data_IF_902106036765
#
_entry.id   IF_902106036765
#
_cell.length_a   1.000
_cell.length_b   1.000
_cell.length_c   1.000
_cell.angle_alpha   90.00
_cell.angle_beta   90.00
_cell.angle_gamma   90.00
#
_symmetry.space_group_name_H-M   'P 1'
#
loop_
_entity.id
_entity.type
_entity.pdbx_description
1 polymer ?
#
# COMPACT_ATOMS: atom_id res chain seq x y z
N UNK A 1 -6.25 16.93 12.28
CA UNK A 1 -6.70 15.92 11.59
C UNK A 1 -5.44 14.53 10.89
N UNK A 2 -4.77 15.05 11.18
CA UNK A 2 -3.18 13.94 10.62
C UNK A 2 -3.45 12.32 11.47
N UNK A 3 -3.55 12.37 12.38
CA UNK A 3 -3.83 11.26 13.19
C UNK A 3 -5.13 10.55 12.79
N UNK A 4 -6.28 11.17 12.03
CA UNK A 4 -7.66 10.54 12.02
C UNK A 4 -7.02 10.03 10.12
N UNK A 5 -6.27 10.31 9.34
CA UNK A 5 -5.71 10.61 8.38
C UNK A 5 -5.09 9.02 8.62
N UNK A 6 -4.31 9.09 9.06
CA UNK A 6 -3.27 7.41 9.26
C UNK A 6 -4.42 6.47 9.58
N UNK A 7 -4.95 6.86 10.69
CA UNK A 7 -6.18 5.58 11.15
C UNK A 7 -6.94 5.51 9.84
N UNK A 8 -7.87 6.47 8.65
CA UNK A 8 -8.19 6.00 7.55
C UNK A 8 -7.47 5.23 6.67
N UNK A 9 -5.72 5.38 6.57
CA UNK A 9 -5.38 4.65 6.02
C UNK A 9 -5.04 3.32 6.66
N UNK A 10 -5.28 2.83 7.72
CA UNK A 10 -5.08 1.38 7.94
C UNK A 10 -5.84 0.87 7.69
N UNK A 11 -7.72 1.31 8.23
CA UNK A 11 -8.58 0.77 7.99
C UNK A 11 -8.59 0.14 6.54
N UNK A 12 -8.39 1.51 5.46
CA UNK A 12 -8.43 0.96 3.93
C UNK A 12 -7.13 -0.06 4.14
N UNK A 13 -6.02 -0.06 4.16
CA UNK A 13 -5.22 -1.19 4.03
C UNK A 13 -5.51 -2.69 4.87
N UNK A 14 -6.80 -2.50 5.40
CA UNK A 14 -6.65 -3.66 6.74
C UNK A 14 -7.83 -4.24 5.24
N UNK A 15 -8.85 -3.26 4.86
CA UNK A 15 -9.45 -3.55 3.43
C UNK A 15 -9.14 -3.82 2.17
N UNK A 16 -7.97 -3.59 1.99
CA UNK A 16 -6.88 -3.99 0.62
C UNK A 16 -6.81 -5.36 1.06
N UNK A 17 -6.08 -5.58 2.07
CA UNK A 17 -5.77 -6.90 2.64
C UNK A 17 -6.87 -8.20 2.29
N UNK A 18 -7.81 -7.51 2.97
CA UNK A 18 -9.38 -8.96 2.99
C UNK A 18 -9.81 -8.85 1.40
N UNK A 19 -9.58 -7.62 0.64
CA UNK A 19 -10.09 -8.05 -0.91
C UNK A 19 -8.74 -8.80 -1.83
N UNK A 20 -7.85 -8.64 -1.18
CA UNK A 20 -6.22 -9.31 -1.97
C UNK A 20 -6.08 -11.00 -1.48
N UNK A 21 -7.21 -11.17 -0.35
CA UNK A 21 -7.03 -12.76 0.22
C UNK A 21 -7.93 -13.59 -0.75
N UNK A 22 -9.42 -12.37 -1.02
CA UNK A 22 -10.64 -13.01 -1.22
C UNK A 22 -10.10 -13.59 -2.75
N UNK A 23 -9.69 -12.37 -3.14
CA UNK A 23 -9.03 -12.48 -4.83
C UNK A 23 -7.67 -13.71 -5.12
N UNK A 24 -7.60 -14.50 -3.96
CA UNK A 24 -6.29 -15.56 -3.67
C UNK A 24 -5.50 -15.14 -4.82
N UNK A 25 -5.15 -13.64 -4.38
CA UNK A 25 -4.29 -13.20 -5.36
C UNK A 25 -2.70 -12.80 -4.51
N UNK A 26 -2.51 -13.44 -3.13
CA UNK A 26 -1.16 -13.54 -2.32
C UNK A 26 -0.48 -14.56 -2.24
N UNK A 27 0.67 -15.04 -2.95
CA UNK A 27 1.75 -16.45 -2.61
C UNK A 27 1.49 -16.88 -1.14
N UNK A 28 1.95 -17.73 -1.01
CA UNK A 28 1.93 -18.07 0.45
C UNK A 28 3.35 -17.40 1.47
N UNK A 29 4.07 -16.98 0.84
CA UNK A 29 5.56 -16.00 1.22
C UNK A 29 4.45 -14.62 1.77
N UNK A 30 4.05 -13.99 0.82
CA UNK A 30 3.15 -12.69 0.87
C UNK A 30 1.83 -12.71 1.71
N UNK A 31 1.46 -14.36 2.13
CA UNK A 31 0.59 -14.24 3.60
C UNK A 31 0.83 -14.48 4.42
N UNK A 32 1.89 -15.07 4.79
CA UNK A 32 2.53 -14.93 6.06
C UNK A 32 3.10 -13.25 6.48
N UNK A 33 3.79 -12.79 5.28
CA UNK A 33 3.73 -10.99 5.57
C UNK A 33 2.96 -10.35 5.80
N UNK A 34 1.81 -10.74 5.34
CA UNK A 34 0.19 -10.58 5.12
C UNK A 34 -0.05 -10.53 7.01
N UNK A 35 -0.29 -11.60 7.23
CA UNK A 35 0.03 -11.65 8.68
C UNK A 35 0.10 -10.81 9.52
N UNK A 36 1.52 -10.87 9.58
CA UNK A 36 2.37 -10.23 10.35
C UNK A 36 1.97 -8.49 10.57
N UNK A 37 1.74 -7.49 9.42
CA UNK A 37 1.41 -6.64 8.85
C UNK A 37 -0.02 -6.39 9.77
N UNK A 38 -0.81 -7.02 9.17
CA UNK A 38 -2.14 -6.91 9.98
C UNK A 38 -2.23 -7.24 11.40
N UNK A 39 -1.35 -8.05 11.92
CA UNK A 39 -1.39 -8.74 13.47
C UNK A 39 -0.40 -7.11 14.04
N UNK A 40 0.22 -6.20 13.58
CA UNK A 40 0.98 -4.89 13.47
C UNK A 40 -0.43 -3.86 13.54
N UNK A 41 -1.06 -3.65 12.50
CA UNK A 41 -2.50 -3.00 12.29
C UNK A 41 -3.39 -2.96 13.20
N UNK A 42 -3.69 -4.17 13.50
CA UNK A 42 -4.22 -4.38 14.90
C UNK A 42 -4.03 -3.61 16.09
N UNK A 43 -2.51 -3.05 16.62
CA UNK A 43 -2.43 -2.88 17.78
C UNK A 43 -2.76 -1.36 17.90
N UNK A 44 -3.09 -0.79 19.47
CA UNK A 44 -3.39 -0.06 19.78
C UNK A 44 -2.10 1.72 19.46
N UNK A 45 -0.80 0.77 19.37
CA UNK A 45 0.08 1.67 19.25
C UNK A 45 0.84 1.48 17.89
N UNK A 46 -0.08 1.88 17.06
CA UNK A 46 0.14 1.49 15.48
C UNK A 46 1.57 2.52 15.34
N UNK A 47 0.67 3.72 15.56
CA UNK A 47 2.59 4.65 15.18
C UNK A 47 3.45 4.60 15.51
N UNK A 48 3.76 3.77 16.74
CA UNK A 48 5.28 2.98 17.04
C UNK A 48 5.62 1.67 16.92
N UNK A 49 4.25 0.63 16.56
CA UNK A 49 5.26 -0.84 16.40
C UNK A 49 4.89 -0.83 15.05
N UNK A 50 4.32 0.10 14.19
CA UNK A 50 4.53 -0.62 13.01
C UNK A 50 5.53 -0.36 12.26
N UNK A 51 6.12 -1.41 11.40
CA UNK A 51 7.21 -1.41 10.99
C UNK A 51 7.28 -0.83 9.34
N UNK A 52 7.71 0.53 9.59
CA UNK A 52 7.51 1.38 8.01
C UNK A 52 8.63 0.16 6.71
N UNK A 53 9.63 -0.18 7.31
CA UNK A 53 10.17 -0.44 6.12
C UNK A 53 10.13 -1.82 5.54
N UNK A 54 9.74 -2.64 7.02
CA UNK A 54 8.81 -3.83 6.16
C UNK A 54 8.01 -3.68 5.37
N UNK A 55 6.51 -2.82 5.63
CA UNK A 55 5.69 -2.53 4.76
C UNK A 55 6.09 -1.71 3.58
N UNK A 56 6.68 -0.86 3.78
CA UNK A 56 7.49 -0.67 2.20
C UNK A 56 7.94 -2.10 1.17
N UNK A 57 8.56 -2.47 2.00
CA UNK A 57 9.17 -4.08 1.02
C UNK A 57 8.34 -4.93 0.61
N UNK A 58 7.35 -5.17 1.77
CA UNK A 58 6.04 -5.88 0.92
C UNK A 58 5.32 -5.14 0.01
N UNK A 59 5.02 -3.61 -0.18
CA UNK A 59 4.55 -3.06 -1.02
C UNK A 59 5.10 -3.35 -2.60
N UNK A 60 6.93 -3.52 -2.25
CA UNK A 60 7.64 -3.78 -3.33
C UNK A 60 7.53 -5.12 -4.20
N UNK A 61 7.47 -5.90 -3.11
CA UNK A 61 7.17 -7.60 -3.45
C UNK A 61 6.02 -7.73 -4.38
N UNK A 62 4.91 -6.78 -4.64
CA UNK A 62 3.54 -6.86 -4.73
C UNK A 62 3.82 -6.73 -6.34
N UNK A 63 5.12 -6.12 -6.95
CA UNK A 63 5.01 -5.55 -8.17
C UNK A 63 5.32 -6.69 -8.79
N UNK A 64 5.95 -7.82 -8.95
CA UNK A 64 6.03 -9.07 -9.49
C UNK A 64 4.42 -9.24 -10.43
N UNK A 65 4.15 -9.98 -8.76
CA UNK A 65 2.40 -10.48 -9.13
C UNK A 65 1.54 -9.77 -9.63
N UNK A 66 1.82 -8.20 -9.69
CA UNK A 66 0.93 -7.08 -10.49
C UNK A 66 1.44 -7.44 -11.86
N UNK A 67 2.27 -7.45 -12.01
CA UNK A 67 2.79 -7.28 -13.74
C UNK A 67 2.61 -9.05 -14.34
N UNK A 68 2.13 -9.91 -13.58
CA UNK A 68 2.03 -10.88 -13.99
C UNK A 68 0.79 -10.92 -14.70
N UNK A 69 -0.41 -10.14 -14.05
CA UNK A 69 -1.84 -10.69 -13.86
C UNK A 69 -2.06 -9.16 -14.68
N UNK A 70 -1.13 -8.03 -15.40
CA UNK A 70 -1.39 -6.90 -16.32
C UNK A 70 -0.85 -7.57 -17.81
N UNK A 71 -1.86 -7.59 -18.51
CA UNK A 71 -1.79 -7.36 -20.03
C UNK A 71 -1.48 -6.32 -20.32
N UNK A 72 -0.75 -6.07 -21.31
CA UNK A 72 -0.39 -5.18 -22.24
C UNK A 72 -0.77 -5.47 -24.18
N UNK A 73 -1.59 -4.30 -24.70
CA UNK A 73 -2.91 -4.70 -25.73
C UNK A 73 -2.27 -3.90 -26.54
N UNK A 74 -1.37 -3.62 -27.49
CA UNK A 74 -1.57 -2.49 -28.35
C UNK A 74 -2.69 -2.27 -29.52
N UNK A 75 -3.70 -1.23 -29.16
CA UNK A 75 -5.10 -1.15 -30.31
C UNK A 75 -4.50 -0.29 -30.97
N UNK A 76 -4.59 -0.84 -32.37
CA UNK A 76 -4.46 -0.36 -33.98
C UNK A 76 -5.57 0.76 -34.00
N UNK A 77 -5.67 1.93 -33.99
CA UNK A 77 -6.61 2.94 -34.08
C UNK A 77 -6.16 4.02 -35.66
N UNK A 78 -6.65 3.39 -36.50
CA UNK A 78 -6.50 3.95 -37.96
C UNK A 78 -6.46 5.24 -38.64
N UNK A 79 -7.66 5.78 -36.83
CA UNK A 79 -8.34 7.33 -36.84
C UNK A 79 -7.31 8.12 -36.13
N UNK A 80 -6.38 6.96 -35.27
CA UNK A 80 -5.71 8.06 -34.28
C UNK A 80 -4.16 8.67 -34.53
N UNK A 81 -3.94 10.00 -34.51
CA UNK A 81 -2.94 10.49 -35.11
C UNK A 81 -1.48 9.78 -34.91
N UNK A 82 -1.27 8.72 -33.69
CA UNK A 82 -0.19 8.20 -33.40
C UNK A 82 -0.13 6.92 -33.79
N UNK A 83 -0.79 6.32 -35.00
CA UNK A 83 -1.73 5.06 -35.72
C UNK A 83 -1.91 3.76 -34.24
N UNK A 84 -2.44 3.98 -33.29
CA UNK A 84 -2.81 3.46 -32.17
C UNK A 84 -2.46 3.92 -30.54
N UNK A 85 -2.78 2.96 -29.77
CA UNK A 85 -2.59 3.28 -28.51
C UNK A 85 -2.21 2.10 -27.83
N UNK A 86 -1.64 2.09 -26.42
CA UNK A 86 -1.34 1.13 -25.54
C UNK A 86 -2.28 0.71 -24.58
N UNK A 87 -3.06 -0.35 -24.78
CA UNK A 87 -3.86 -0.45 -23.37
C UNK A 87 -3.36 -1.35 -22.11
N UNK A 88 -3.24 -1.13 -20.84
CA UNK A 88 -3.27 -2.20 -19.83
C UNK A 88 -4.37 -3.04 -19.34
N UNK A 89 -4.74 -3.57 -19.53
CA UNK A 89 -5.57 -4.88 -18.66
C UNK A 89 -5.12 -5.44 -17.88
N UNK A 90 -5.27 -5.20 -16.59
CA UNK A 90 -5.35 -6.43 -15.22
C UNK A 90 -6.50 -7.02 -15.02
N UNK A 91 -6.33 -8.18 -14.81
CA UNK A 91 -7.04 -9.35 -14.14
C UNK A 91 -7.41 -8.54 -12.54
N UNK A 92 -8.68 -9.55 -12.15
CA UNK A 92 -9.41 -9.08 -10.96
C UNK A 92 -8.30 -9.05 -9.58
N UNK A 93 -7.37 -10.28 -9.58
CA UNK A 93 -6.27 -10.77 -8.70
C UNK A 93 -4.97 -9.42 -8.91
N UNK A 94 -4.55 -8.57 -9.63
CA UNK A 94 -3.69 -8.06 -9.91
C UNK A 94 -4.38 -6.01 -9.71
N UNK A 95 -5.86 -6.21 -9.93
CA UNK A 95 -6.48 -4.99 -9.96
C UNK A 95 -6.40 -4.87 -8.14
N UNK A 96 -6.80 -6.32 -7.55
CA UNK A 96 -6.55 -6.19 -5.99
C UNK A 96 -4.96 -6.16 -5.23
N UNK A 97 -4.14 -6.32 -5.93
CA UNK A 97 -2.75 -6.10 -5.31
C UNK A 97 -2.13 -5.05 -5.74
N UNK A 98 -2.94 -4.38 -6.49
CA UNK A 98 -2.90 -2.78 -6.81
C UNK A 98 -3.18 -1.95 -5.78
N UNK A 99 -4.69 -2.65 -5.17
CA UNK A 99 -5.40 -1.52 -4.41
C UNK A 99 -4.33 -1.65 -3.11
N UNK A 100 -3.77 -2.65 -2.70
CA UNK A 100 -2.96 -3.35 -1.58
C UNK A 100 -1.50 -2.44 -1.44
N UNK A 101 -1.15 -2.66 -2.69
CA UNK A 101 0.34 -1.74 -2.65
C UNK A 101 -0.33 -0.08 -2.74
N UNK A 102 -1.07 0.16 -3.02
CA UNK A 102 -1.32 1.67 -2.95
C UNK A 102 -1.73 2.10 -1.28
N UNK A 103 -2.60 1.18 -1.13
CA UNK A 103 -2.92 1.77 0.50
C UNK A 103 -1.77 1.47 1.73
N UNK A 104 -0.78 0.44 1.02
CA UNK A 104 0.12 0.34 1.59
C UNK A 104 0.91 1.33 1.86
N UNK A 105 1.27 1.92 0.61
CA UNK A 105 2.48 3.40 0.44
C UNK A 105 1.37 4.80 1.03
N UNK A 106 0.31 4.81 1.23
CA UNK A 106 -0.48 5.75 1.94
C UNK A 106 -0.34 5.64 3.20
N UNK A 107 -0.67 4.07 3.87
CA UNK A 107 -0.29 4.06 5.09
C UNK A 107 1.05 4.88 5.87
N UNK A 108 2.02 3.62 5.31
CA UNK A 108 3.69 4.47 5.39
C UNK A 108 3.72 6.10 5.08
N UNK A 109 3.17 6.54 3.98
CA UNK A 109 3.47 8.09 4.48
C UNK A 109 2.57 8.88 5.42
N UNK A 110 1.40 8.45 5.87
CA UNK A 110 0.29 9.16 7.31
C UNK A 110 1.65 8.50 8.46
N UNK A 111 1.71 7.36 8.91
CA UNK A 111 2.46 7.25 9.89
C UNK A 111 3.71 7.67 9.73
N UNK A 112 4.67 7.99 8.96
CA UNK A 112 5.99 8.58 8.83
C UNK A 112 5.96 10.29 9.21
N UNK A 113 4.89 10.57 8.31
CA UNK A 113 4.04 12.35 8.78
C UNK A 113 3.69 12.56 10.06
N UNK A 114 3.01 11.53 10.84
CA UNK A 114 2.70 11.32 12.41
C UNK A 114 3.88 11.21 13.17
N UNK A 115 4.74 10.40 13.03
CA UNK A 115 6.40 10.11 13.70
C UNK A 115 6.87 11.18 13.53
N UNK A 116 7.20 12.04 12.21
CA UNK A 116 7.71 13.38 12.53
C UNK A 116 7.26 14.49 12.83
N UNK A 117 6.24 13.89 13.32
CA UNK A 117 5.46 15.33 14.24
C UNK A 117 5.88 15.33 15.70
N UNK A 118 5.12 14.41 16.19
CA UNK A 118 5.91 13.67 17.27
C UNK A 118 6.94 14.35 17.74
N UNK A 119 8.26 13.88 16.85
CA UNK A 119 9.52 13.65 17.52
C UNK A 119 10.21 15.16 17.19
N UNK A 120 9.00 15.90 16.52
CA UNK A 120 9.35 17.40 16.36
C UNK A 120 9.16 18.50 17.53
N UNK A 121 7.69 17.60 17.78
CA UNK A 121 7.07 18.41 19.17
C UNK A 121 7.89 17.78 20.38
N UNK A 122 8.80 16.75 20.28
CA UNK A 122 9.70 16.47 21.53
C UNK A 122 11.08 17.19 21.60
N UNK A 123 11.64 17.49 20.36
CA UNK A 123 12.69 18.56 20.64
C UNK A 123 12.19 20.15 21.05
N UNK A 124 11.15 20.66 19.85
CA UNK A 124 10.72 21.64 20.95
C UNK A 124 10.24 21.89 22.02
N UNK A 125 9.76 20.92 22.71
CA UNK A 125 10.10 20.95 24.40
C UNK A 125 11.42 21.22 24.89
N UNK A 126 11.61 20.07 24.24
CA UNK A 126 13.63 19.91 24.54
C UNK A 126 13.97 21.48 25.15
N UNK A 127 14.14 22.08 23.93
CA UNK A 127 14.67 23.02 23.49
C UNK A 127 14.16 24.48 24.56
N UNK A 128 12.84 24.60 25.03
CA UNK A 128 12.01 25.37 25.62
C UNK A 128 12.55 25.07 27.52
N UNK A 129 12.76 23.91 27.67
CA UNK A 129 13.02 23.47 28.76
C UNK A 129 14.58 23.91 29.32
#
# INVERSE_FOLDING_TARGET
>A
MRINHALDAAEATEAAFAKAEKAQSLSLSQQRQAAMLRRELAQTTIFSALDVEASRTFAGDLDAAIRQGTKRHYIADEHAVSGGYEQQVSNEAAMALIALQSALKLLVERIDAVRNRLRAEQIAAELRG
#
